data_IF_601752951999
#
_entry.id   IF_601752951999
#
_cell.length_a   1.000
_cell.length_b   1.000
_cell.length_c   1.000
_cell.angle_alpha   90.00
_cell.angle_beta   90.00
_cell.angle_gamma   90.00
#
_symmetry.space_group_name_H-M   'P 1'
#
loop_
_entity.id
_entity.type
_entity.pdbx_description
1 polymer ?
#
# COMPACT_ATOMS: atom_id res chain seq x y z
N UNK A 1 13.46 -13.80 2.93
CA UNK A 1 13.32 -14.28 1.66
C UNK A 1 14.88 -14.23 0.87
N UNK A 2 15.36 -15.12 -0.01
CA UNK A 2 16.49 -15.09 -0.41
C UNK A 2 16.91 -14.04 -1.34
N UNK A 3 17.85 -13.66 -1.34
CA UNK A 3 18.60 -12.29 -1.91
C UNK A 3 17.90 -12.36 -3.70
N UNK A 4 17.77 -13.87 -4.24
CA UNK A 4 17.24 -13.51 -6.02
C UNK A 4 15.83 -13.30 -5.83
N UNK A 5 14.78 -13.23 -4.94
CA UNK A 5 13.44 -12.95 -5.13
C UNK A 5 13.12 -11.48 -4.87
N UNK A 6 14.04 -10.92 -3.99
CA UNK A 6 13.91 -9.45 -3.98
C UNK A 6 13.33 -8.42 -5.36
N UNK A 7 13.83 -8.82 -6.64
CA UNK A 7 13.26 -8.11 -7.50
C UNK A 7 11.55 -8.22 -7.49
N UNK A 8 11.09 -9.98 -7.68
CA UNK A 8 9.64 -10.16 -7.65
C UNK A 8 8.99 -9.48 -6.68
N UNK A 9 9.33 -9.27 -5.66
CA UNK A 9 8.64 -9.00 -4.62
C UNK A 9 8.47 -7.31 -4.42
N UNK A 10 9.58 -6.93 -4.97
CA UNK A 10 9.43 -5.17 -5.37
C UNK A 10 8.33 -4.59 -6.63
N UNK A 11 8.29 -6.06 -7.45
CA UNK A 11 7.62 -5.95 -8.90
C UNK A 11 6.01 -6.01 -8.21
N UNK A 12 6.14 -6.93 -7.29
CA UNK A 12 4.57 -7.29 -6.92
C UNK A 12 3.94 -5.86 -5.96
N UNK A 13 4.81 -5.57 -5.51
CA UNK A 13 4.15 -4.72 -4.19
C UNK A 13 3.87 -3.10 -4.97
N UNK A 14 4.62 -2.74 -6.48
CA UNK A 14 4.88 -1.59 -7.39
C UNK A 14 3.15 -1.77 -7.72
N UNK A 15 3.10 -3.51 -8.82
CA UNK A 15 1.85 -3.66 -8.69
C UNK A 15 0.89 -3.57 -7.78
N UNK A 16 0.85 -4.45 -7.39
CA UNK A 16 -0.18 -3.38 -6.03
C UNK A 16 -0.82 -2.47 -5.87
N UNK A 17 0.40 -1.29 -5.46
CA UNK A 17 0.23 0.00 -5.10
C UNK A 17 -0.30 0.46 -6.12
N UNK A 18 -0.43 0.40 -7.44
CA UNK A 18 -0.19 1.27 -8.84
C UNK A 18 -1.68 0.51 -9.32
N UNK A 19 -2.18 -0.55 -8.60
CA UNK A 19 -3.53 -0.71 -9.05
C UNK A 19 -5.05 -0.84 -7.76
N UNK A 20 -3.72 -0.44 -6.50
CA UNK A 20 -5.06 -0.08 -5.35
C UNK A 20 -5.36 1.49 -5.28
N UNK A 21 -7.10 1.15 -5.13
CA UNK A 21 -6.99 3.06 -4.93
C UNK A 21 -6.37 3.41 -3.29
N UNK A 22 -6.11 4.91 -3.48
CA UNK A 22 -5.72 5.42 -2.97
C UNK A 22 -6.52 6.87 -2.27
N UNK A 23 -6.78 7.60 -1.52
CA UNK A 23 -7.27 8.56 -0.67
C UNK A 23 -7.01 10.18 -1.66
N UNK A 24 -5.53 9.82 -1.73
CA UNK A 24 -4.90 10.97 -2.19
C UNK A 24 -5.45 11.39 -3.91
N UNK A 25 -6.29 10.15 -4.75
CA UNK A 25 -6.68 9.91 -5.45
C UNK A 25 -8.19 9.95 -5.50
N UNK A 26 -8.47 10.77 -4.65
CA UNK A 26 -10.12 10.67 -4.59
C UNK A 26 -10.83 8.76 -4.35
N UNK A 27 -10.06 7.67 -4.36
CA UNK A 27 -10.46 6.61 -4.19
C UNK A 27 -10.38 6.22 -5.46
N UNK A 28 -9.37 6.65 -6.51
CA UNK A 28 -8.93 6.33 -8.00
C UNK A 28 -7.69 5.46 -7.64
N UNK A 29 -7.11 4.54 -8.89
CA UNK A 29 -5.69 4.02 -8.69
C UNK A 29 -4.58 4.39 -9.03
N UNK A 30 -3.31 5.01 -8.78
CA UNK A 30 -1.67 5.74 -9.70
C UNK A 30 -2.27 5.27 -10.66
N UNK A 31 -2.28 3.99 -11.65
CA UNK A 31 -2.30 3.69 -13.19
C UNK A 31 -3.39 4.10 -13.90
N UNK A 32 -5.08 4.20 -13.34
CA UNK A 32 -6.22 4.69 -13.63
C UNK A 32 -5.67 6.37 -14.16
N UNK A 33 -4.93 7.35 -13.14
CA UNK A 33 -4.52 8.32 -12.66
C UNK A 33 -3.52 8.86 -14.74
N UNK A 34 -2.88 7.92 -13.90
CA UNK A 34 -1.12 8.16 -15.51
C UNK A 34 -2.41 7.83 -16.66
N UNK A 35 -2.82 6.84 -16.78
CA UNK A 35 -3.35 6.30 -18.32
C UNK A 35 -4.45 6.38 -18.45
N UNK A 36 -5.20 7.11 -17.38
CA UNK A 36 -6.77 7.37 -17.82
C UNK A 36 -7.51 6.11 -18.63
N UNK A 37 -7.39 5.10 -17.77
CA UNK A 37 -7.57 3.60 -18.32
C UNK A 37 -8.12 2.61 -16.81
N UNK A 38 -9.04 2.12 -16.94
CA UNK A 38 -9.25 1.23 -15.73
C UNK A 38 -8.31 0.28 -15.93
N UNK A 39 -7.79 0.01 -14.20
CA UNK A 39 -6.78 -1.02 -14.49
C UNK A 39 -7.14 -2.38 -14.63
N UNK A 40 -6.18 -2.80 -15.36
CA UNK A 40 -6.16 -4.44 -15.26
C UNK A 40 -5.84 -5.42 -14.64
N UNK A 41 -7.09 -5.59 -13.40
CA UNK A 41 -6.46 -6.56 -12.16
C UNK A 41 -6.18 -8.02 -12.74
N UNK A 42 -6.34 -8.26 -13.85
CA UNK A 42 -5.84 -10.27 -14.21
C UNK A 42 -4.53 -10.28 -13.81
N UNK A 43 -3.96 -9.42 -13.80
CA UNK A 43 -2.32 -9.73 -12.98
C UNK A 43 -2.15 -10.01 -11.69
N UNK A 44 -3.49 -9.36 -10.84
CA UNK A 44 -2.90 -9.78 -9.59
C UNK A 44 -3.83 -10.96 -9.09
N UNK A 45 -2.70 -11.85 -8.24
CA UNK A 45 -3.09 -12.98 -7.40
C UNK A 45 -3.55 -12.11 -5.93
N UNK A 46 -5.05 -12.09 -5.54
CA UNK A 46 -5.39 -12.06 -4.24
C UNK A 46 -5.49 -12.83 -3.74
N UNK A 47 -4.23 -12.86 -3.13
CA UNK A 47 -4.25 -14.03 -2.07
C UNK A 47 -5.45 -14.18 -1.12
N UNK A 48 -5.45 -12.99 -0.17
CA UNK A 48 -6.56 -12.28 0.91
C UNK A 48 -7.09 -10.95 0.46
N UNK A 49 -8.44 -10.60 0.60
CA UNK A 49 -8.66 -9.95 1.33
C UNK A 49 -10.03 -9.79 2.50
N UNK A 50 -9.49 -9.01 3.32
CA UNK A 50 -9.96 -8.81 4.74
C UNK A 50 -10.23 -7.02 4.73
N UNK A 51 -11.44 -6.99 5.21
CA UNK A 51 -11.85 -5.39 5.79
C UNK A 51 -11.09 -5.16 7.50
N UNK A 52 -10.52 -4.55 7.22
CA UNK A 52 -9.72 -4.17 8.55
C UNK A 52 -10.57 -2.82 8.56
N UNK A 53 -11.12 -2.85 10.57
CA UNK A 53 -11.85 -1.78 10.89
C UNK A 53 -10.70 -1.00 11.71
N UNK A 54 -10.16 0.22 11.15
CA UNK A 54 -9.35 0.91 12.21
C UNK A 54 -9.53 1.39 13.06
N UNK A 55 -9.50 1.19 14.45
CA UNK A 55 -10.28 2.25 15.69
C UNK A 55 -9.07 3.39 15.38
N UNK A 56 -10.17 4.46 15.52
CA UNK A 56 -9.96 5.96 15.41
C UNK A 56 -9.82 6.31 16.48
N UNK A 57 -10.15 5.68 17.88
CA UNK A 57 -10.06 5.71 19.84
C UNK A 57 -9.16 5.14 20.10
N UNK A 58 -8.36 4.28 19.50
CA UNK A 58 -6.78 3.98 19.75
C UNK A 58 -5.58 4.93 19.54
N UNK A 59 -5.79 5.79 20.63
CA UNK A 59 -4.06 6.47 20.87
C UNK A 59 -3.13 5.79 21.10
N UNK A 60 -2.02 5.85 19.70
CA UNK A 60 -1.32 5.41 20.24
C UNK A 60 0.09 6.18 21.13
N UNK A 61 0.09 5.52 22.08
CA UNK A 61 1.05 5.87 23.57
C UNK A 61 2.56 7.34 22.63
N UNK A 62 2.19 8.24 23.66
CA UNK A 62 3.41 9.37 22.91
C UNK A 62 4.95 8.73 22.78
N UNK A 63 5.12 7.43 23.20
CA UNK A 63 6.68 7.13 24.18
C UNK A 63 6.51 6.19 22.38
N UNK A 64 6.10 5.85 21.83
CA UNK A 64 5.94 5.03 20.14
C UNK A 64 5.92 5.96 19.33
N UNK A 65 4.96 7.28 19.12
CA UNK A 65 4.98 8.00 18.25
C UNK A 65 6.29 9.06 18.03
N UNK A 66 7.11 9.08 19.64
CA UNK A 66 8.59 9.53 19.32
C UNK A 66 9.34 8.72 19.14
N UNK A 67 9.36 7.53 18.52
CA UNK A 67 10.40 6.81 18.70
C UNK A 67 10.30 5.88 16.92
N UNK A 68 9.17 6.48 16.25
CA UNK A 68 9.09 6.63 14.73
C UNK A 68 9.30 7.86 14.13
N UNK A 69 8.96 9.21 14.93
CA UNK A 69 9.52 10.76 14.54
C UNK A 69 11.46 10.94 14.74
N UNK A 70 11.78 10.15 15.78
CA UNK A 70 12.96 10.30 15.65
C UNK A 70 14.40 10.06 14.58
N UNK A 71 13.55 9.19 13.83
CA UNK A 71 14.47 9.11 12.30
C UNK A 71 13.84 9.96 11.28
N UNK A 72 13.22 10.80 11.36
CA UNK A 72 12.72 11.87 10.36
C UNK A 72 14.00 13.49 10.60
N UNK A 73 14.78 13.41 11.06
CA UNK A 73 15.67 14.94 10.95
C UNK A 73 17.09 14.33 9.62
#
# INVERSE_FOLDING_TARGET
LPQKLWPEVLRYVVDIDNMTATRALKGRTPSEKLFNKKPDISKIRIVEARDVQFREDATVSSKYLNKLLVGRH
#
